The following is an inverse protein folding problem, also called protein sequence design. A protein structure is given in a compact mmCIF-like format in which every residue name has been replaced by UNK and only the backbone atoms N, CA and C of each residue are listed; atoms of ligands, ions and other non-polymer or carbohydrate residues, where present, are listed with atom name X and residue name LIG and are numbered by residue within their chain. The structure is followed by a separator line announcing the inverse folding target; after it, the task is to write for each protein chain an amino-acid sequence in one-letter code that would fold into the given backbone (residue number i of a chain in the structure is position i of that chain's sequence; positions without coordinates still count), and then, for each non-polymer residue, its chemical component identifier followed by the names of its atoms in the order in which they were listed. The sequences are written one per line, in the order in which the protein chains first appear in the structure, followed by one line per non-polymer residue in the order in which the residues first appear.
data_IF_736682981713
#
_entry.id   IF_736682981713
#
_cell.length_a   1.000
_cell.length_b   1.000
_cell.length_c   1.000
_cell.angle_alpha   90.00
_cell.angle_beta   90.00
_cell.angle_gamma   90.00
#
_symmetry.space_group_name_H-M   'P 1'
#
loop_
_entity.id
_entity.type
_entity.pdbx_description
1 polymer ?
#
# COMPACT_ATOMS: atom_id res chain seq x y z
N UNK A 1 37.35 38.91 -9.95
CA UNK A 1 37.30 38.29 -9.29
C UNK A 1 36.59 36.85 -9.75
N UNK A 2 37.18 36.45 -10.33
CA UNK A 2 36.50 35.40 -10.92
C UNK A 2 36.10 33.82 -10.11
N UNK A 3 34.57 34.25 -9.30
CA UNK A 3 34.06 32.92 -8.59
C UNK A 3 34.12 31.32 -9.53
N UNK A 4 34.74 30.17 -9.32
CA UNK A 4 34.58 29.37 -9.72
C UNK A 4 33.50 28.28 -9.29
N UNK A 5 32.63 28.26 -9.40
CA UNK A 5 30.98 27.09 -9.18
C UNK A 5 31.04 26.08 -9.17
N UNK A 6 32.34 25.23 -8.36
CA UNK A 6 31.98 23.92 -8.28
C UNK A 6 31.14 23.50 -8.21
N UNK A 7 30.30 22.57 -9.25
CA UNK A 7 29.34 21.99 -8.73
C UNK A 7 29.29 20.89 -8.61
N UNK A 8 29.13 19.79 -7.03
CA UNK A 8 29.16 18.80 -6.64
C UNK A 8 27.95 17.89 -7.38
N UNK A 9 28.71 16.98 -8.32
CA UNK A 9 28.07 16.13 -8.60
C UNK A 9 26.88 15.23 -7.83
N UNK A 10 26.05 15.35 -7.93
CA UNK A 10 24.43 15.03 -7.25
C UNK A 10 24.40 13.55 -7.72
N UNK A 11 25.24 12.49 -6.92
CA UNK A 11 24.42 11.39 -7.47
C UNK A 11 23.12 10.94 -7.19
N UNK A 12 22.50 10.53 -8.80
CA UNK A 12 20.83 10.18 -8.30
C UNK A 12 20.74 9.15 -7.50
N UNK A 13 20.59 9.68 -5.74
CA UNK A 13 19.67 8.75 -5.12
C UNK A 13 18.24 8.88 -5.60
N UNK A 14 17.50 8.22 -5.87
CA UNK A 14 16.37 7.30 -6.37
C UNK A 14 15.18 8.34 -5.21
N UNK A 15 14.92 9.58 -6.17
CA UNK A 15 14.00 10.86 -5.82
C UNK A 15 12.79 10.57 -5.14
N UNK A 16 12.67 8.93 -5.66
CA UNK A 16 11.00 8.76 -4.46
C UNK A 16 11.03 8.88 -2.90
N UNK A 17 12.32 9.07 -2.34
CA UNK A 17 12.30 9.14 -1.19
C UNK A 17 12.12 10.60 -0.02
N UNK A 18 11.96 11.57 -0.81
CA UNK A 18 11.68 12.82 -0.85
C UNK A 18 10.40 13.39 -0.53
N UNK A 19 10.11 14.21 -0.31
CA UNK A 19 8.59 14.22 -0.23
C UNK A 19 7.99 15.03 -1.70
N UNK A 20 9.08 15.69 -2.52
CA UNK A 20 8.33 16.14 -3.97
C UNK A 20 8.45 15.10 -4.65
N UNK A 21 10.00 13.98 -4.33
CA UNK A 21 9.69 12.64 -5.19
C UNK A 21 8.65 11.38 -4.82
N UNK A 22 8.15 11.58 -3.64
CA UNK A 22 7.04 11.03 -2.96
C UNK A 22 5.76 11.70 -3.68
N UNK A 23 5.71 12.88 -3.77
CA UNK A 23 4.14 13.37 -4.37
C UNK A 23 4.42 13.43 -5.80
N UNK A 24 5.56 13.24 -6.92
CA UNK A 24 5.52 13.19 -8.42
C UNK A 24 5.21 11.62 -8.32
N UNK A 25 5.62 10.76 -7.29
CA UNK A 25 5.67 9.34 -7.70
C UNK A 25 3.66 9.00 -7.34
N UNK A 26 3.30 9.57 -6.28
CA UNK A 26 1.70 9.00 -6.25
C UNK A 26 0.67 10.24 -6.76
N UNK A 27 1.06 10.96 -7.60
CA UNK A 27 0.15 11.58 -8.00
C UNK A 27 0.69 11.59 -9.30
N UNK A 28 0.99 10.70 -10.22
CA UNK A 28 1.31 10.31 -12.03
C UNK A 28 0.30 9.95 -12.25
N UNK A 29 -0.33 10.44 -13.54
CA UNK A 29 -1.41 10.58 -14.40
C UNK A 29 -0.90 8.63 -14.29
N UNK A 30 -2.53 8.09 -14.17
CA UNK A 30 -2.05 6.78 -14.73
C UNK A 30 -1.70 5.99 -13.00
N UNK A 31 -1.69 6.51 -12.25
CA UNK A 31 -1.03 5.77 -10.34
C UNK A 31 -2.58 4.95 -10.27
N UNK A 32 -2.67 3.57 -10.31
CA UNK A 32 -3.92 3.07 -9.67
C UNK A 32 -3.51 2.69 -8.30
N UNK A 33 -5.23 2.42 -7.71
CA UNK A 33 -5.10 2.34 -6.44
C UNK A 33 -6.87 1.99 -6.09
N UNK A 34 -6.88 1.93 -4.70
CA UNK A 34 -8.13 1.80 -4.08
C UNK A 34 -7.73 2.39 -2.96
N UNK A 35 -9.00 3.42 -2.44
CA UNK A 35 -8.96 3.82 -0.85
C UNK A 35 -10.03 3.04 -0.15
N UNK A 36 -9.50 2.64 0.90
CA UNK A 36 -9.85 1.52 2.09
C UNK A 36 -11.61 2.29 2.42
N UNK A 37 -11.77 3.27 2.74
CA UNK A 37 -12.62 3.87 3.47
C UNK A 37 -13.79 3.91 2.83
N UNK A 38 -13.38 3.99 1.66
CA UNK A 38 -14.85 3.87 0.11
C UNK A 38 -15.36 2.63 0.14
N UNK A 39 -14.93 1.55 0.42
CA UNK A 39 -15.76 0.43 0.90
C UNK A 39 -16.71 -0.01 1.25
N UNK A 40 -17.09 -0.58 0.49
CA UNK A 40 -18.60 -1.25 1.70
C UNK A 40 -17.85 -2.27 2.85
N UNK A 41 -18.27 -2.02 3.82
CA UNK A 41 -18.30 -3.75 4.45
C UNK A 41 -18.29 -4.72 4.04
N UNK A 42 -16.95 -5.66 4.82
CA UNK A 42 -17.27 -7.17 3.70
C UNK A 42 -16.61 -7.39 2.46
N UNK A 43 -16.51 -6.38 1.95
CA UNK A 43 -15.69 -6.21 0.35
C UNK A 43 -14.63 -6.82 0.58
N UNK A 44 -14.13 -7.83 -0.15
CA UNK A 44 -13.31 -8.92 -0.24
C UNK A 44 -12.16 -8.55 -1.42
N UNK A 45 -10.83 -8.19 -1.48
CA UNK A 45 -9.94 -7.82 -1.73
C UNK A 45 -8.69 -8.99 -1.95
N UNK A 46 -8.30 -9.64 -3.28
CA UNK A 46 -6.72 -9.96 -3.70
C UNK A 46 -6.01 -9.26 -3.79
N UNK A 47 -4.99 -8.75 -2.99
CA UNK A 47 -4.00 -7.83 -3.23
C UNK A 47 -2.80 -8.74 -3.50
N UNK A 48 -1.95 -8.88 -4.92
CA UNK A 48 -0.85 -9.45 -4.56
C UNK A 48 0.32 -8.24 -4.88
N UNK A 49 1.22 -8.41 -3.94
CA UNK A 49 2.56 -7.70 -3.70
C UNK A 49 3.54 -8.78 -4.42
N UNK A 50 4.53 -7.91 -4.71
CA UNK A 50 6.11 -8.53 -4.95
C UNK A 50 6.30 -10.34 -4.27
N UNK A 51 6.19 -10.43 -3.45
CA UNK A 51 6.33 -11.41 -2.72
C UNK A 51 5.33 -12.10 -2.37
N UNK A 52 4.02 -12.10 -2.13
CA UNK A 52 2.92 -12.63 -1.25
C UNK A 52 1.72 -12.02 -1.78
N UNK A 53 0.20 -13.11 -1.73
CA UNK A 53 -0.93 -12.50 -2.54
C UNK A 53 -1.66 -12.53 -0.66
N UNK A 54 -2.23 -11.00 -0.73
CA UNK A 54 -3.07 -11.05 0.64
C UNK A 54 -4.17 -11.02 0.49
N UNK A 55 -5.17 -11.87 1.22
CA UNK A 55 -6.49 -11.47 1.28
C UNK A 55 -7.21 -10.75 1.86
N UNK A 56 -7.51 -9.73 2.00
CA UNK A 56 -8.34 -8.50 2.48
C UNK A 56 -9.76 -8.30 2.56
N UNK A 57 -10.45 -8.55 3.86
CA UNK A 57 -11.41 -8.39 3.93
C UNK A 57 -12.04 -6.65 4.51
N UNK A 58 -12.39 -5.84 3.90
CA UNK A 58 -13.44 -5.03 4.44
C UNK A 58 -14.27 -4.89 5.79
N UNK A 59 -13.54 -3.73 7.08
CA UNK A 59 -14.64 -4.01 7.97
C UNK A 59 -15.16 -2.60 8.13
N UNK A 60 -15.03 -1.67 7.25
CA UNK A 60 -15.25 -0.30 7.42
C UNK A 60 -14.27 0.67 7.91
N UNK A 61 -13.92 1.84 7.15
CA UNK A 61 -13.21 2.76 7.66
C UNK A 61 -11.84 2.24 7.15
N UNK A 62 -10.48 2.33 7.95
CA UNK A 62 -9.44 1.68 7.85
C UNK A 62 -8.56 0.04 8.29
N UNK A 63 -10.17 -0.15 9.32
CA UNK A 63 -10.01 -1.63 9.99
C UNK A 63 -10.37 -2.75 8.99
N UNK A 64 -9.31 -3.87 8.81
CA UNK A 64 -9.64 -4.86 8.03
C UNK A 64 -9.02 -6.64 8.55
N UNK A 65 -9.81 -7.77 8.25
CA UNK A 65 -9.07 -8.87 8.20
C UNK A 65 -8.61 -8.92 6.80
N UNK A 66 -6.94 -9.70 7.75
CA UNK A 66 -5.98 -9.66 6.68
C UNK A 66 -5.61 -11.17 6.98
N UNK A 67 -5.37 -11.77 5.63
CA UNK A 67 -4.83 -13.17 5.27
C UNK A 67 -3.50 -13.04 4.62
N UNK A 68 -2.81 -14.08 4.89
CA UNK A 68 -1.59 -13.53 3.87
C UNK A 68 0.26 -13.18 4.38
N UNK A 69 0.92 -14.29 3.73
CA UNK A 69 2.58 -13.92 3.87
C UNK A 69 2.81 -14.68 5.53
N UNK A 70 4.15 -14.05 6.25
CA UNK A 70 4.32 -14.59 7.47
C UNK A 70 3.51 -14.22 8.86
N UNK A 71 3.14 -12.73 8.55
CA UNK A 71 2.74 -12.06 9.85
C UNK A 71 1.40 -12.27 9.60
N UNK A 72 0.43 -12.71 8.98
CA UNK A 72 -1.02 -13.20 8.52
C UNK A 72 -1.19 -14.72 8.19
N UNK A 73 -0.77 -15.63 8.68
CA UNK A 73 -0.92 -17.15 8.87
C UNK A 73 -2.51 -17.01 8.29
N UNK A 74 -3.35 -17.26 9.60
CA UNK A 74 -4.70 -16.90 9.20
C UNK A 74 -5.38 -15.50 9.02
N UNK A 75 -6.62 -15.31 9.27
CA UNK A 75 -7.07 -14.42 9.00
C UNK A 75 -7.35 -13.29 10.57
N UNK A 76 -6.04 -12.07 9.99
CA UNK A 76 -5.97 -11.66 11.63
C UNK A 76 -6.33 -10.21 11.71
N UNK A 77 -7.06 -9.71 12.20
CA UNK A 77 -7.63 -8.07 12.28
C UNK A 77 -6.75 -7.19 12.52
N UNK A 78 -6.64 -6.47 11.49
CA UNK A 78 -5.45 -5.56 11.39
C UNK A 78 -6.58 -3.74 11.14
N UNK A 79 -5.47 -2.87 10.92
CA UNK A 79 -6.00 -1.47 10.11
C UNK A 79 -4.63 -0.86 9.25
N UNK A 80 -5.36 -0.75 8.15
CA UNK A 80 -4.25 -0.39 7.11
C UNK A 80 -4.27 1.22 7.16
N UNK A 81 -3.09 2.00 7.52
CA UNK A 81 -2.53 2.78 7.58
C UNK A 81 -2.23 3.55 6.34
N UNK A 82 -1.76 2.70 5.10
CA UNK A 82 -2.30 3.10 3.72
C UNK A 82 -0.51 2.78 3.30
N UNK A 83 -0.45 3.45 2.50
CA UNK A 83 0.76 2.69 1.29
C UNK A 83 2.18 3.62 0.92
N UNK A 84 3.28 3.10 0.78
CA UNK A 84 4.44 4.12 0.30
C UNK A 84 5.53 3.62 0.03
N UNK A 85 6.34 4.06 0.27
CA UNK A 85 8.18 3.47 -0.19
C UNK A 85 8.78 2.89 1.13
N UNK A 86 8.19 2.60 2.17
CA UNK A 86 8.31 1.67 3.15
C UNK A 86 9.18 2.79 4.00
N UNK A 87 9.16 4.00 4.68
CA UNK A 87 9.93 4.84 5.10
C UNK A 87 8.37 6.01 5.56
N UNK A 88 8.92 7.45 6.00
CA UNK A 88 8.16 8.20 6.62
C UNK A 88 6.77 8.58 5.69
N UNK A 89 6.75 8.44 4.56
CA UNK A 89 5.71 8.84 3.72
C UNK A 89 4.54 7.71 3.50
N UNK A 90 3.31 8.30 3.79
CA UNK A 90 2.05 7.24 3.10
C UNK A 90 1.14 8.15 2.68
N UNK A 91 0.46 7.14 1.25
CA UNK A 91 -0.77 7.48 0.70
C UNK A 91 -1.76 7.05 1.83
N UNK A 92 -2.04 7.96 2.63
CA UNK A 92 -3.19 7.52 3.92
C UNK A 92 -4.27 6.83 3.39
N UNK A 93 -4.58 5.70 4.15
CA UNK A 93 -5.81 4.87 4.01
C UNK A 93 -5.98 4.21 2.58
N UNK A 94 -4.99 4.70 1.45
CA UNK A 94 -4.48 3.73 0.14
C UNK A 94 -3.96 2.37 0.36
N UNK A 95 -4.50 1.51 -0.39
CA UNK A 95 -3.98 0.70 -1.28
C UNK A 95 -2.80 0.53 -2.85
N UNK A 96 -2.26 1.09 -2.92
CA UNK A 96 -1.37 1.70 -4.29
C UNK A 96 -0.86 0.75 -5.14
N UNK A 97 -0.60 0.60 -6.41
CA UNK A 97 0.21 -0.24 -6.98
C UNK A 97 1.85 0.28 -7.16
N UNK A 98 1.76 -0.12 -7.21
CA UNK A 98 3.67 0.10 -6.86
C UNK A 98 4.28 0.02 -5.73
N UNK A 99 3.41 1.08 -4.94
CA UNK A 99 3.37 1.41 -3.14
C UNK A 99 4.05 -0.24 -2.34
N UNK A 100 4.12 0.06 -0.91
CA UNK A 100 3.91 -0.94 0.03
C UNK A 100 3.27 -0.60 0.85
N UNK A 101 1.94 -1.73 1.31
CA UNK A 101 1.21 -1.13 2.59
C UNK A 101 1.77 -1.75 3.73
N UNK A 102 0.94 -0.90 4.66
CA UNK A 102 1.16 -0.46 6.06
C UNK A 102 0.31 -0.87 6.88
N UNK A 103 0.42 -2.25 7.20
CA UNK A 103 -0.68 -2.66 8.48
C UNK A 103 -0.46 -2.28 9.50
N UNK A 104 -1.35 -2.16 10.50
CA UNK A 104 -0.80 -2.62 11.68
C UNK A 104 -1.89 -3.07 12.61
N UNK A 105 -1.04 -4.26 13.10
CA UNK A 105 -1.70 -5.53 13.98
C UNK A 105 -0.97 -5.85 15.28
N UNK A 106 -1.14 -6.31 16.28
CA UNK A 106 -0.55 -6.69 17.36
C UNK A 106 0.41 -5.30 17.94
N UNK A 107 -0.11 -3.92 17.40
CA UNK A 107 1.04 -3.19 18.45
C UNK A 107 2.29 -2.84 17.47
N UNK A 108 2.63 -3.32 16.20
CA UNK A 108 3.35 -3.73 15.23
C UNK A 108 2.91 -3.31 13.95
N UNK A 109 3.66 -2.45 13.15
CA UNK A 109 3.76 -2.14 11.82
C UNK A 109 4.35 -3.14 10.99
N UNK A 110 3.65 -3.61 9.71
CA UNK A 110 3.95 -4.88 9.04
C UNK A 110 4.38 -4.16 7.24
N UNK A 111 4.96 -3.62 7.05
CA UNK A 111 5.25 -3.03 5.91
C UNK A 111 5.02 -3.92 4.79
N UNK A 112 4.88 -4.59 3.35
CA UNK A 112 4.84 -5.54 2.89
C UNK A 112 5.67 -5.00 1.60
N UNK A 113 5.83 -5.82 0.98
CA UNK A 113 6.49 -5.60 -0.36
C UNK A 113 5.86 -5.19 -1.67
N UNK A 114 6.21 -4.24 -2.82
CA UNK A 114 5.40 -3.39 -3.72
C UNK A 114 3.97 -4.34 -3.85
N UNK A 115 2.85 -3.41 -4.01
CA UNK A 115 1.33 -4.33 -4.69
C UNK A 115 1.96 -4.06 -6.01
N UNK A 116 1.77 -5.07 -6.74
CA UNK A 116 1.44 -5.67 -8.23
C UNK A 116 -0.01 -5.40 -8.91
N UNK A 117 -0.68 -6.09 -8.23
CA UNK A 117 -2.08 -5.87 -8.36
C UNK A 117 -3.18 -6.08 -6.98
N UNK A 118 -4.41 -5.36 -7.72
CA UNK A 118 -5.56 -5.36 -6.81
C UNK A 118 -6.94 -6.12 -7.60
N UNK A 119 -7.24 -6.62 -7.08
CA UNK A 119 -8.86 -7.42 -7.43
C UNK A 119 -9.85 -7.27 -6.45
N UNK A 120 -11.19 -6.83 -6.74
CA UNK A 120 -12.12 -6.69 -5.85
C UNK A 120 -12.63 -8.35 -6.37
N UNK A 121 -13.00 -9.05 -5.22
CA UNK A 121 -13.61 -10.31 -5.30
C UNK A 121 -14.94 -10.06 -5.32
N UNK A 122 -15.29 -11.55 -6.11
CA UNK A 122 -16.82 -10.82 -6.84
C UNK A 122 -17.68 -11.54 -4.99
N UNK A 123 -19.16 -11.22 -4.90
CA UNK A 123 -19.83 -11.29 -3.44
C UNK A 123 -19.93 -13.15 -3.51
N UNK A 124 -19.55 -13.92 -2.41
CA UNK A 124 -19.67 -15.27 -3.05
C UNK A 124 -21.35 -15.70 -3.39
N UNK A 125 -21.28 -16.11 -4.69
CA UNK A 125 -22.41 -16.81 -5.18
C UNK A 125 -23.03 -16.93 -3.53
N UNK A 126 -24.31 -16.62 -2.96
CA UNK A 126 -25.27 -18.07 -2.24
C UNK A 126 -25.34 -19.24 -3.01
N UNK A 127 -24.95 -20.27 -1.96
CA UNK A 127 -24.92 -22.17 -2.61
C UNK A 127 -26.52 -21.72 -2.61
N UNK A 128 -26.96 -21.90 -4.55
CA UNK A 128 -28.47 -22.01 -4.83
C UNK A 128 -28.81 -23.88 -3.98
N UNK A 129 -29.75 -23.66 -3.33
CA UNK A 129 -30.66 -24.71 -2.40
C UNK A 129 -31.30 -25.68 -2.94
#
# INVERSE_FOLDING_TARGET
MTSNSTSVPVVSRRQSRTLDGFVADVCRPGSQGLRLPSLQPLTRLMVTTRNTTYHIVARGGTKVLVKGGRFFPQYTDARLAGSGHGGSLLKLDWIAIGLRMELWSDGRAIVTSPVRAIAVEPEPAAPVS
#
